data_IF_336889651605
#
_entry.id   IF_336889651605
#
_cell.length_a   1.000
_cell.length_b   1.000
_cell.length_c   1.000
_cell.angle_alpha   90.00
_cell.angle_beta   90.00
_cell.angle_gamma   90.00
#
_symmetry.space_group_name_H-M   'P 1'
#
loop_
_entity.id
_entity.type
_entity.pdbx_description
1 polymer ?
#
# COMPACT_ATOMS: atom_id res chain seq x y z
N UNK A 1 6.05 -11.54 -27.43
CA UNK A 1 5.29 -10.04 -27.78
C UNK A 1 5.94 -9.31 -26.35
N UNK A 2 6.26 -7.95 -27.59
CA UNK A 2 6.70 -6.93 -26.83
C UNK A 2 5.22 -6.57 -26.00
N UNK A 3 5.29 -6.14 -24.69
CA UNK A 3 4.61 -5.64 -24.15
C UNK A 3 4.25 -4.12 -24.42
N UNK A 4 2.54 -4.06 -24.53
CA UNK A 4 2.18 -2.73 -24.90
C UNK A 4 2.66 -1.52 -24.33
N UNK A 5 3.36 -0.82 -23.99
CA UNK A 5 3.96 0.32 -23.15
C UNK A 5 5.34 0.23 -22.57
N UNK A 6 6.04 -0.61 -22.96
CA UNK A 6 7.61 -0.80 -22.80
C UNK A 6 8.05 0.26 -22.88
N UNK A 7 8.61 0.81 -21.67
CA UNK A 7 9.38 2.09 -21.77
C UNK A 7 8.74 3.51 -22.49
N UNK A 8 7.00 3.05 -22.19
CA UNK A 8 6.39 4.47 -22.17
C UNK A 8 6.04 5.40 -20.88
N UNK A 9 6.74 5.13 -19.87
CA UNK A 9 6.74 5.93 -18.42
C UNK A 9 8.31 6.35 -19.10
N UNK A 10 9.54 5.93 -19.47
CA UNK A 10 10.20 6.30 -19.86
C UNK A 10 10.99 7.45 -20.50
N UNK A 11 9.75 7.21 -21.66
CA UNK A 11 9.70 8.39 -22.86
C UNK A 11 8.71 9.27 -22.13
N UNK A 12 7.59 9.09 -21.67
CA UNK A 12 7.00 9.75 -21.36
C UNK A 12 7.55 10.80 -20.06
N UNK A 13 8.46 10.61 -19.49
CA UNK A 13 9.36 10.93 -18.41
C UNK A 13 10.90 11.92 -19.25
N UNK A 14 11.51 11.50 -19.81
CA UNK A 14 12.28 12.11 -20.83
C UNK A 14 11.88 13.19 -21.68
N UNK A 15 10.78 12.78 -22.76
CA UNK A 15 10.39 13.94 -23.79
C UNK A 15 8.90 14.25 -23.81
N UNK A 16 7.96 14.05 -22.84
CA UNK A 16 6.94 14.85 -22.56
C UNK A 16 6.50 15.19 -21.66
N UNK A 17 6.86 15.41 -20.55
CA UNK A 17 6.72 15.81 -19.25
C UNK A 17 7.45 17.18 -18.99
N UNK A 18 6.45 17.75 -18.41
CA UNK A 18 7.10 19.12 -17.97
C UNK A 18 7.85 19.41 -17.37
N UNK A 19 9.17 20.20 -17.65
CA UNK A 19 10.28 20.42 -17.10
C UNK A 19 10.52 20.65 -15.77
N UNK A 20 9.32 21.32 -14.93
CA UNK A 20 9.20 21.70 -13.41
C UNK A 20 8.35 20.27 -12.69
N UNK A 21 7.96 19.13 -13.57
CA UNK A 21 7.87 18.05 -13.05
C UNK A 21 9.12 17.25 -13.02
N UNK A 22 9.70 17.00 -14.16
CA UNK A 22 11.07 16.16 -14.03
C UNK A 22 12.60 16.69 -13.03
N UNK A 23 12.13 17.90 -13.10
CA UNK A 23 12.98 18.90 -12.21
C UNK A 23 12.94 18.46 -11.02
N UNK A 24 11.64 18.40 -10.36
CA UNK A 24 11.40 17.82 -8.60
C UNK A 24 11.33 16.22 -9.07
N UNK A 25 10.83 15.04 -9.96
CA UNK A 25 11.94 13.91 -9.56
C UNK A 25 13.22 13.56 -9.63
N UNK A 26 13.77 14.80 -10.27
CA UNK A 26 15.58 14.40 -10.41
C UNK A 26 16.11 14.79 -8.91
N UNK A 27 15.91 16.24 -8.58
CA UNK A 27 16.16 16.42 -7.06
C UNK A 27 15.74 15.77 -6.15
N UNK A 28 14.74 14.56 -6.02
CA UNK A 28 14.15 14.23 -4.86
C UNK A 28 15.19 12.97 -4.75
N UNK A 29 15.06 12.89 -3.10
CA UNK A 29 15.46 11.12 -2.75
C UNK A 29 14.41 10.20 -2.74
N UNK A 30 15.07 8.92 -2.64
CA UNK A 30 14.13 7.82 -2.77
C UNK A 30 12.49 7.95 -2.03
N UNK A 31 12.91 8.09 -0.48
CA UNK A 31 11.91 8.92 0.66
C UNK A 31 10.93 9.56 0.56
N UNK A 32 11.21 10.65 -0.39
CA UNK A 32 10.35 11.99 -0.58
C UNK A 32 9.06 11.93 -1.41
N UNK A 33 8.17 12.63 -0.80
CA UNK A 33 6.47 12.50 -1.40
C UNK A 33 6.76 13.98 -2.14
N UNK A 34 6.89 14.01 -3.45
CA UNK A 34 6.51 15.27 -4.38
C UNK A 34 5.56 15.69 -4.50
N UNK A 35 4.59 15.21 -4.31
CA UNK A 35 3.07 15.64 -4.03
C UNK A 35 2.71 16.45 -3.36
N UNK A 36 2.56 18.50 -3.42
CA UNK A 36 2.67 19.33 -2.39
C UNK A 36 1.35 19.02 -1.67
N UNK A 37 0.48 18.00 -2.25
CA UNK A 37 -1.01 18.04 -1.66
C UNK A 37 -0.86 17.21 -0.70
N UNK A 38 0.10 16.12 -0.37
CA UNK A 38 0.51 15.12 0.34
C UNK A 38 0.63 15.86 2.27
N UNK A 39 -0.08 15.22 3.15
CA UNK A 39 0.46 16.02 4.29
C UNK A 39 1.87 15.92 4.80
N UNK A 40 2.52 15.12 4.43
CA UNK A 40 4.22 14.73 4.82
C UNK A 40 5.08 14.72 3.34
N UNK A 41 6.64 15.33 3.83
CA UNK A 41 7.22 15.53 2.73
C UNK A 41 8.34 14.43 2.30
N UNK A 42 8.22 13.13 3.53
CA UNK A 42 8.91 11.77 3.75
C UNK A 42 8.12 10.71 3.93
N UNK A 43 7.96 9.64 3.31
CA UNK A 43 7.74 7.98 3.60
C UNK A 43 8.03 7.92 4.78
N UNK A 44 7.08 7.09 5.47
CA UNK A 44 7.84 6.77 7.00
C UNK A 44 8.44 5.59 6.96
N UNK A 45 10.03 6.33 7.74
CA UNK A 45 10.56 5.41 7.79
C UNK A 45 10.43 3.94 7.93
N UNK A 46 11.12 3.31 6.92
CA UNK A 46 10.77 1.46 7.18
C UNK A 46 10.86 0.98 8.52
N UNK A 47 11.71 1.00 9.47
CA UNK A 47 12.30 0.49 10.64
C UNK A 47 10.60 0.81 11.76
N UNK A 48 10.27 2.23 11.57
CA UNK A 48 9.38 2.79 12.22
C UNK A 48 8.01 1.75 12.26
N UNK A 49 7.63 2.09 10.38
CA UNK A 49 6.79 1.21 9.89
C UNK A 49 6.30 -0.41 10.49
N UNK A 50 7.97 -0.96 10.20
CA UNK A 50 7.58 -2.40 10.58
C UNK A 50 6.99 -2.46 12.19
N UNK A 51 7.76 -1.78 12.88
CA UNK A 51 7.90 -1.95 14.01
C UNK A 51 6.12 -1.74 14.57
N UNK A 52 5.57 -0.84 13.89
CA UNK A 52 4.26 -0.40 14.51
C UNK A 52 3.11 -1.25 13.48
N UNK A 53 3.74 -2.17 12.58
CA UNK A 53 2.95 -2.91 11.93
C UNK A 53 2.64 -4.47 12.82
N UNK A 54 4.05 -5.07 13.19
CA UNK A 54 4.09 -5.85 14.33
C UNK A 54 3.21 -5.66 15.41
N UNK A 55 2.98 -4.71 15.96
CA UNK A 55 2.22 -4.08 17.29
C UNK A 55 0.37 -4.22 16.63
N UNK A 56 0.19 -3.81 15.38
CA UNK A 56 -0.82 -3.94 15.02
C UNK A 56 -1.27 -5.08 14.69
N UNK A 57 -0.63 -6.18 14.00
CA UNK A 57 -1.24 -7.73 13.85
C UNK A 57 -1.61 -8.49 15.00
N UNK A 58 -0.50 -8.04 16.04
CA UNK A 58 -1.31 -8.58 17.13
C UNK A 58 -2.42 -8.44 17.86
N UNK A 59 -2.82 -7.28 17.37
CA UNK A 59 -4.09 -6.80 17.84
C UNK A 59 -5.10 -7.25 16.90
N UNK A 60 -5.08 -7.63 15.73
CA UNK A 60 -5.96 -8.02 14.66
C UNK A 60 -6.03 -9.40 15.14
N UNK A 61 -5.08 -10.02 15.69
CA UNK A 61 -4.94 -11.56 16.13
C UNK A 61 -6.43 -11.73 17.36
N UNK A 62 -5.88 -10.61 18.12
CA UNK A 62 -6.72 -10.54 19.07
C UNK A 62 -8.53 -10.08 18.76
N UNK A 63 -8.64 -9.64 18.20
CA UNK A 63 -9.51 -9.07 17.63
C UNK A 63 -10.05 -10.27 16.62
N UNK A 64 -9.41 -11.46 16.31
CA UNK A 64 -9.95 -12.34 15.61
C UNK A 64 -10.59 -13.52 16.59
N UNK A 65 -9.91 -13.68 17.42
CA UNK A 65 -10.34 -14.79 18.21
C UNK A 65 -11.37 -13.88 19.36
N UNK A 66 -11.42 -12.79 19.82
CA UNK A 66 -12.86 -12.50 19.96
C UNK A 66 -13.76 -12.00 19.34
N UNK A 67 -13.57 -12.25 17.79
CA UNK A 67 -14.92 -12.50 16.95
C UNK A 67 -15.58 -13.62 16.84
N UNK A 68 -14.50 -14.64 17.42
CA UNK A 68 -14.57 -16.14 16.80
C UNK A 68 -15.85 -16.50 18.30
N UNK A 69 -15.08 -15.98 19.37
CA UNK A 69 -15.63 -16.56 20.82
C UNK A 69 -17.19 -15.60 20.86
N UNK A 70 -17.28 -14.60 20.64
CA UNK A 70 -18.57 -13.87 20.42
C UNK A 70 -19.53 -14.26 19.19
N UNK A 71 -19.02 -15.37 18.37
CA UNK A 71 -20.04 -15.02 17.30
C UNK A 71 -20.38 -14.40 16.17
N UNK A 72 -19.46 -12.88 16.37
CA UNK A 72 -19.32 -12.05 15.25
C UNK A 72 -18.49 -11.68 14.46
N UNK A 73 -19.67 -11.31 13.37
CA UNK A 73 -18.98 -11.25 12.03
C UNK A 73 -18.55 -10.35 11.21
N UNK A 74 -17.47 -9.97 10.97
CA UNK A 74 -16.85 -8.68 10.18
C UNK A 74 -16.37 -9.03 8.61
N UNK A 75 -16.86 -7.57 7.90
CA UNK A 75 -16.60 -7.61 6.81
C UNK A 75 -15.97 -6.38 6.56
N UNK A 76 -14.44 -6.36 5.70
CA UNK A 76 -13.80 -5.69 5.05
C UNK A 76 -13.49 -4.90 4.05
N UNK A 77 -13.91 -3.94 3.49
CA UNK A 77 -14.35 -3.50 1.85
C UNK A 77 -12.73 -2.48 1.24
N UNK A 78 -12.44 -3.08 0.52
CA UNK A 78 -10.79 -2.57 0.22
C UNK A 78 -10.90 -1.84 -1.72
N UNK A 79 -11.59 -0.82 -1.58
CA UNK A 79 -11.61 -0.02 -2.51
C UNK A 79 -10.74 1.34 -2.66
N UNK A 80 -10.65 1.58 -3.84
CA UNK A 80 -9.67 3.05 -4.41
C UNK A 80 -9.39 2.77 -6.18
N UNK A 81 -8.35 3.49 -6.12
CA UNK A 81 -8.03 3.49 -7.82
C UNK A 81 -6.92 2.42 -7.88
N UNK A 82 -6.62 2.34 -9.08
CA UNK A 82 -5.24 1.57 -9.59
C UNK A 82 -4.08 1.83 -9.24
N UNK A 83 -3.33 0.98 -8.86
CA UNK A 83 -1.93 0.55 -8.31
C UNK A 83 -2.41 2.21 -7.09
N UNK A 84 -3.37 2.13 -6.25
CA UNK A 84 -3.35 2.60 -4.97
C UNK A 84 -2.89 1.74 -3.68
N UNK A 85 -2.59 0.30 -3.64
CA UNK A 85 -1.64 -0.17 -2.82
C UNK A 85 -2.51 -1.22 -2.48
N UNK A 86 -3.86 -1.24 -2.79
CA UNK A 86 -4.93 -2.53 -2.24
C UNK A 86 -4.54 -3.64 -1.72
N UNK A 87 -3.75 -4.28 -2.94
CA UNK A 87 -3.28 -5.67 -2.59
C UNK A 87 -2.35 -5.64 -1.90
N UNK A 88 -0.92 -4.82 -1.72
CA UNK A 88 -0.43 -4.66 -0.27
C UNK A 88 -1.04 -4.60 1.26
N UNK A 89 -1.77 -3.62 1.35
CA UNK A 89 -2.90 -3.58 2.62
C UNK A 89 -3.66 -5.41 3.31
N UNK A 90 -4.22 -5.98 1.72
CA UNK A 90 -4.48 -7.33 1.82
C UNK A 90 -3.53 -8.23 2.66
N UNK A 91 -2.54 -7.77 2.11
CA UNK A 91 -1.22 -8.83 2.06
C UNK A 91 -1.08 -8.43 3.79
N UNK A 92 -0.82 -7.56 4.36
CA UNK A 92 -0.87 -7.34 5.60
C UNK A 92 -1.25 -7.18 6.58
N UNK A 93 -2.72 -7.52 5.84
CA UNK A 93 -3.86 -7.81 7.05
C UNK A 93 -4.01 -9.64 7.24
N UNK A 94 -3.80 -9.88 6.69
CA UNK A 94 -3.17 -11.65 6.28
C UNK A 94 -2.30 -12.29 7.26
N UNK A 95 -0.87 -11.48 7.11
CA UNK A 95 0.30 -12.01 6.86
C UNK A 95 0.49 -13.02 8.18
N UNK A 96 -0.45 -12.65 9.79
CA UNK A 96 -0.69 -13.59 10.60
C UNK A 96 -1.69 -14.25 11.13
N UNK A 97 -2.69 -13.90 10.30
CA UNK A 97 -4.28 -14.50 10.47
C UNK A 97 -4.31 -16.24 10.18
N UNK A 98 -5.12 -16.58 10.99
CA UNK A 98 -5.33 -18.09 10.51
C UNK A 98 -6.35 -18.18 9.58
N UNK A 99 -5.96 -18.38 8.38
CA UNK A 99 -6.82 -18.70 6.86
C UNK A 99 -7.67 -19.15 7.31
N UNK A 100 -8.27 -20.29 8.10
CA UNK A 100 -9.52 -21.11 8.26
C UNK A 100 -10.59 -19.96 9.01
N UNK A 101 -10.41 -18.94 9.75
CA UNK A 101 -11.00 -17.60 10.24
C UNK A 101 -11.18 -16.61 9.30
N UNK A 102 -10.08 -16.00 8.41
CA UNK A 102 -10.38 -15.11 7.41
C UNK A 102 -10.46 -15.39 5.97
N UNK A 103 -11.42 -15.09 5.33
CA UNK A 103 -11.21 -15.41 4.03
C UNK A 103 -11.59 -14.07 3.31
N UNK A 104 -10.09 -14.50 2.43
CA UNK A 104 -10.34 -13.48 0.89
C UNK A 104 -11.37 -13.73 -0.03
N UNK A 105 -12.35 -12.22 -0.72
CA UNK A 105 -13.29 -12.70 -1.56
C UNK A 105 -12.09 -11.76 -2.56
N UNK A 106 -11.89 -12.38 -3.52
CA UNK A 106 -11.40 -11.38 -4.87
C UNK A 106 -12.14 -11.78 -5.99
N UNK A 107 -13.74 -11.28 -6.34
CA UNK A 107 -14.39 -11.38 -7.28
C UNK A 107 -14.12 -10.72 -8.92
#
# INVERSE_FOLDING_TARGET
MTLPFDGGISAFFNDLSPESVRNAIKRSDKSDIISTSYPHQERLARKVYEGQLAKLQIELVKMQAWAKENGSRVAIVFEGRDAAGKGGTIKRFRENLNPRGARVVAL
#
